data_IF_473786097238
#
_entry.id   IF_473786097238
#
_cell.length_a   1.000
_cell.length_b   1.000
_cell.length_c   1.000
_cell.angle_alpha   90.00
_cell.angle_beta   90.00
_cell.angle_gamma   90.00
#
_symmetry.space_group_name_H-M   'P 1'
#
loop_
_entity.id
_entity.type
_entity.pdbx_description
1 polymer ?
#
# COMPACT_ATOMS: atom_id res chain seq x y z
N UNK A 1 -4.27 -1.93 25.75
CA UNK A 1 -3.99 -1.45 24.14
C UNK A 1 -3.27 -0.43 24.41
N UNK A 2 -1.91 -0.64 23.79
CA UNK A 2 -0.79 0.52 23.18
C UNK A 2 -1.50 1.05 21.56
N UNK A 3 -1.70 2.41 21.57
CA UNK A 3 -2.28 3.46 20.95
C UNK A 3 -0.65 3.42 19.90
N UNK A 4 -0.75 3.14 18.94
CA UNK A 4 0.98 2.93 18.16
C UNK A 4 1.66 4.27 17.88
N UNK A 5 0.54 4.85 17.46
CA UNK A 5 0.84 6.45 16.87
C UNK A 5 1.48 6.99 18.07
N UNK A 6 0.81 7.34 19.05
CA UNK A 6 0.80 7.69 20.51
C UNK A 6 2.15 7.45 20.56
N UNK A 7 2.65 5.94 20.79
CA UNK A 7 4.07 5.53 21.20
C UNK A 7 4.73 6.27 20.59
N UNK A 8 4.50 6.04 18.64
CA UNK A 8 5.83 6.24 17.65
C UNK A 8 5.88 8.18 18.09
N UNK A 9 5.13 8.92 17.96
CA UNK A 9 5.30 10.01 17.62
C UNK A 9 5.70 10.98 18.77
N UNK A 10 4.27 10.43 20.32
CA UNK A 10 4.84 11.41 21.44
C UNK A 10 5.14 10.35 22.62
N UNK A 11 5.61 9.45 22.66
CA UNK A 11 6.44 8.68 23.41
C UNK A 11 8.27 8.71 23.79
N UNK A 12 8.20 8.99 25.08
CA UNK A 12 9.61 9.37 25.26
C UNK A 12 11.00 8.69 24.29
N UNK A 13 10.38 7.55 24.00
CA UNK A 13 11.34 6.62 23.49
C UNK A 13 11.12 6.61 22.13
N UNK A 14 10.16 7.58 21.76
CA UNK A 14 9.59 7.72 19.98
C UNK A 14 10.03 6.48 19.56
N UNK A 15 9.11 5.27 19.92
CA UNK A 15 8.64 4.33 19.20
C UNK A 15 9.91 3.28 19.40
N UNK A 16 10.86 3.15 19.96
CA UNK A 16 11.98 2.22 19.91
C UNK A 16 11.14 0.88 20.36
N UNK A 17 10.32 0.60 21.30
CA UNK A 17 9.66 -0.43 21.85
C UNK A 17 8.86 -0.71 20.75
N UNK A 18 8.84 -0.35 19.90
CA UNK A 18 7.51 -0.39 18.70
C UNK A 18 7.65 -2.01 18.04
N UNK A 19 8.69 -2.57 17.91
CA UNK A 19 9.43 -3.71 17.05
C UNK A 19 9.35 -4.65 18.09
N UNK A 20 9.10 -5.05 19.49
CA UNK A 20 8.90 -5.42 20.66
C UNK A 20 7.55 -5.81 20.54
N UNK A 21 6.74 -4.99 20.65
CA UNK A 21 4.82 -5.21 21.13
C UNK A 21 4.55 -6.08 20.25
N UNK A 22 3.68 -7.12 21.08
CA UNK A 22 2.78 -7.74 20.25
C UNK A 22 1.68 -7.16 20.31
N UNK A 23 0.91 -6.87 19.27
CA UNK A 23 -0.10 -6.86 18.87
C UNK A 23 -1.84 -7.73 18.85
N UNK A 24 -3.05 -7.73 19.47
CA UNK A 24 -3.56 -8.19 19.29
C UNK A 24 -4.70 -7.30 18.67
N UNK A 25 -5.38 -7.72 17.46
CA UNK A 25 -6.39 -7.11 16.51
C UNK A 25 -8.14 -7.12 17.26
N UNK A 26 -7.93 -6.77 18.58
CA UNK A 26 -9.14 -6.94 19.45
C UNK A 26 -9.43 -5.41 19.39
N UNK A 27 -10.65 -5.48 20.68
CA UNK A 27 -11.77 -3.69 20.28
C UNK A 27 -10.49 -3.12 20.96
N UNK A 28 -9.84 -1.95 19.76
CA UNK A 28 -8.98 -0.74 20.55
C UNK A 28 -9.98 0.33 20.88
N UNK A 29 -9.36 0.73 22.30
CA UNK A 29 -10.50 1.58 22.69
C UNK A 29 -11.88 1.10 22.60
N UNK A 30 -12.06 0.12 22.94
CA UNK A 30 -13.80 -0.75 23.12
C UNK A 30 -14.23 -0.84 21.44
N UNK A 31 -13.44 -0.30 20.85
CA UNK A 31 -14.45 -0.94 19.14
C UNK A 31 -13.60 -1.73 18.17
N UNK A 32 -14.45 -2.70 17.78
CA UNK A 32 -13.83 -3.52 17.19
C UNK A 32 -13.31 -2.94 15.68
N UNK A 33 -11.86 -3.12 15.70
CA UNK A 33 -10.71 -2.92 15.03
C UNK A 33 -11.41 -3.02 13.71
N UNK A 34 -11.86 -4.29 13.28
CA UNK A 34 -12.32 -4.67 11.63
C UNK A 34 -13.77 -4.17 11.48
N UNK A 35 -14.20 -3.92 12.76
CA UNK A 35 -15.80 -3.22 11.98
C UNK A 35 -15.66 -1.53 12.29
N UNK A 36 -15.10 -1.20 12.76
CA UNK A 36 -14.17 0.36 12.42
C UNK A 36 -14.13 0.90 11.13
N UNK A 37 -13.03 -0.42 10.80
CA UNK A 37 -13.04 0.06 8.65
C UNK A 37 -13.66 -0.53 7.92
N UNK A 38 -14.57 -1.45 8.69
CA UNK A 38 -15.05 -2.01 7.23
C UNK A 38 -16.66 -1.00 6.74
N UNK A 39 -16.70 -0.84 5.23
CA UNK A 39 -17.59 -0.10 4.52
C UNK A 39 -18.58 -0.91 4.34
N UNK A 40 -19.91 -0.60 4.18
CA UNK A 40 -20.89 -1.49 3.80
C UNK A 40 -20.56 -1.72 2.45
N UNK A 41 -21.63 -2.48 1.75
CA UNK A 41 -21.71 -2.76 0.17
C UNK A 41 -20.58 -1.92 -1.32
N UNK A 42 -19.01 -2.33 -0.25
CA UNK A 42 -17.59 -2.32 -0.52
C UNK A 42 -17.31 -3.50 -1.64
N UNK A 43 -16.64 -3.85 -2.40
CA UNK A 43 -15.73 -4.73 -3.23
C UNK A 43 -14.78 -4.97 -2.46
N UNK A 44 -13.78 -5.94 -1.48
CA UNK A 44 -12.97 -6.24 -1.17
C UNK A 44 -11.92 -7.44 -1.51
N UNK A 45 -10.69 -7.18 -1.60
CA UNK A 45 -9.80 -8.19 -1.31
C UNK A 45 -8.66 -7.91 -0.11
N UNK A 46 -8.01 -9.50 -0.11
CA UNK A 46 -7.16 -9.44 1.07
C UNK A 46 -5.40 -10.10 0.66
N UNK A 47 -4.71 -8.98 1.04
CA UNK A 47 -3.34 -9.19 0.74
C UNK A 47 -2.16 -9.19 1.38
N UNK A 48 -1.54 -10.45 1.38
CA UNK A 48 -0.55 -10.26 2.59
C UNK A 48 0.97 -9.80 2.53
N UNK A 49 1.70 -9.17 3.30
CA UNK A 49 2.66 -8.49 3.29
C UNK A 49 4.23 -9.85 3.01
N UNK A 50 4.92 -9.58 2.14
CA UNK A 50 6.00 -10.45 2.31
C UNK A 50 6.92 -10.17 2.70
N UNK A 51 8.69 -10.88 2.86
CA UNK A 51 9.60 -10.15 3.26
C UNK A 51 10.38 -9.27 2.29
N UNK A 52 11.06 -8.62 2.65
CA UNK A 52 11.75 -7.50 3.91
C UNK A 52 10.33 -6.87 4.53
N UNK A 53 8.82 -6.59 4.09
CA UNK A 53 7.72 -5.81 4.71
C UNK A 53 7.25 -4.69 3.82
N UNK A 54 6.61 -3.73 4.61
CA UNK A 54 6.10 -2.63 3.92
C UNK A 54 6.42 -1.63 4.17
N UNK A 55 7.11 -0.43 3.83
CA UNK A 55 7.16 0.74 4.08
C UNK A 55 6.21 1.29 3.60
N UNK A 56 5.46 2.17 4.59
CA UNK A 56 4.40 3.85 4.20
C UNK A 56 4.81 4.81 5.31
N UNK A 57 4.55 5.98 4.74
CA UNK A 57 4.32 7.28 4.79
C UNK A 57 5.79 7.37 4.91
N UNK A 58 6.75 7.33 4.82
CA UNK A 58 8.49 7.50 4.94
C UNK A 58 8.65 8.83 4.08
N UNK A 59 7.99 9.51 3.62
CA UNK A 59 7.63 10.53 3.60
C UNK A 59 7.22 11.77 4.49
N UNK A 60 6.28 11.27 5.70
CA UNK A 60 5.72 12.69 6.36
C UNK A 60 6.97 13.44 7.14
N UNK A 61 6.92 13.87 7.82
CA UNK A 61 7.73 15.02 8.38
C UNK A 61 7.66 14.11 10.37
N UNK A 62 8.73 13.19 10.48
CA UNK A 62 8.85 13.24 11.33
C UNK A 62 9.54 14.21 12.53
N UNK A 63 9.67 14.59 13.76
CA UNK A 63 10.29 15.20 14.74
C UNK A 63 11.28 14.78 14.61
N UNK A 64 12.52 15.65 14.25
CA UNK A 64 14.04 15.57 14.06
C UNK A 64 14.66 14.83 15.50
N UNK A 65 15.01 13.45 15.02
CA UNK A 65 15.54 12.93 16.56
C UNK A 65 16.76 12.51 16.33
N UNK A 66 17.34 12.47 17.46
CA UNK A 66 19.13 12.53 17.88
C UNK A 66 19.22 10.64 17.05
N UNK A 67 20.76 10.88 17.29
CA UNK A 67 21.35 9.44 16.75
C UNK A 67 20.54 8.09 17.11
N UNK A 68 20.09 7.13 16.59
CA UNK A 68 19.87 5.27 16.93
C UNK A 68 18.08 6.05 16.56
N UNK A 69 17.36 7.05 16.31
CA UNK A 69 16.06 7.27 16.55
C UNK A 69 15.65 6.76 14.98
N UNK A 70 14.67 6.32 14.90
CA UNK A 70 13.47 6.65 13.54
C UNK A 70 13.65 7.71 12.81
N UNK A 71 14.11 7.93 11.69
CA UNK A 71 14.26 8.82 10.76
C UNK A 71 13.65 8.98 9.64
N UNK A 72 12.26 8.11 9.10
CA UNK A 72 11.20 7.85 8.53
C UNK A 72 10.07 8.70 9.22
N UNK A 73 9.51 9.18 8.60
CA UNK A 73 7.94 9.31 9.05
C UNK A 73 7.22 7.96 8.82
N UNK A 74 6.11 7.68 9.39
CA UNK A 74 5.21 6.66 9.37
C UNK A 74 3.83 6.61 9.40
N UNK A 75 2.98 6.64 8.53
CA UNK A 75 1.23 6.96 8.89
C UNK A 75 0.72 5.77 10.00
N UNK A 76 -0.22 6.95 10.69
CA UNK A 76 -1.19 6.07 11.12
C UNK A 76 -2.56 6.41 11.34
N UNK A 77 -3.56 6.00 11.40
CA UNK A 77 -4.92 6.62 11.50
C UNK A 77 -4.86 7.15 12.88
N UNK A 78 -5.45 8.69 12.95
CA UNK A 78 -5.30 9.21 14.29
C UNK A 78 -6.67 8.43 15.39
N UNK A 79 -7.66 7.77 15.12
CA UNK A 79 -8.42 7.19 16.07
C UNK A 79 -7.96 5.52 16.43
N UNK A 80 -7.52 5.13 15.83
CA UNK A 80 -7.11 3.38 16.60
C UNK A 80 -5.76 3.80 16.56
N UNK A 81 -4.82 4.99 15.93
CA UNK A 81 -3.62 4.36 16.08
C UNK A 81 -2.54 3.47 15.87
N UNK A 82 -3.53 2.61 14.84
CA UNK A 82 -2.81 1.50 13.99
C UNK A 82 -2.41 1.81 12.88
N UNK A 83 -1.60 1.14 11.68
CA UNK A 83 -1.32 1.38 10.82
C UNK A 83 -2.34 1.28 9.74
N UNK A 84 -2.60 2.39 8.30
CA UNK A 84 -2.98 2.15 7.02
C UNK A 84 -2.77 2.57 6.04
N UNK A 85 -2.78 2.05 4.89
CA UNK A 85 -2.32 2.76 3.26
C UNK A 85 -3.66 3.62 3.30
N UNK A 86 -3.29 4.75 3.02
CA UNK A 86 -4.08 5.80 2.60
C UNK A 86 -4.83 5.66 1.15
N UNK A 87 -6.24 5.48 0.57
CA UNK A 87 -7.16 5.30 -0.89
C UNK A 87 -6.21 6.12 -1.88
N UNK A 88 -5.72 7.17 -1.00
CA UNK A 88 -5.22 7.98 -2.20
C UNK A 88 -3.51 7.32 -2.53
N UNK A 89 -2.99 6.70 -1.76
CA UNK A 89 -1.83 6.00 -1.92
C UNK A 89 -1.94 4.71 -3.02
N UNK A 90 -3.03 3.94 -2.34
CA UNK A 90 -3.73 3.04 -3.48
C UNK A 90 -3.96 3.64 -4.40
N UNK A 91 -4.45 4.52 -4.55
CA UNK A 91 -5.12 4.91 -6.20
C UNK A 91 -3.72 5.01 -7.08
N UNK A 92 -2.86 5.91 -6.67
CA UNK A 92 -1.68 6.37 -6.96
C UNK A 92 -0.69 5.28 -7.78
N UNK A 93 -0.78 4.18 -6.92
CA UNK A 93 -0.06 3.64 -7.59
C UNK A 93 -0.57 2.97 -8.63
N UNK A 94 -2.04 2.32 -8.66
CA UNK A 94 -2.69 1.85 -9.80
C UNK A 94 -2.66 3.22 -10.46
N UNK A 95 -2.29 4.00 -10.63
CA UNK A 95 -2.38 4.83 -11.61
C UNK A 95 -0.76 4.90 -12.57
N UNK A 96 -0.01 4.22 -11.44
CA UNK A 96 1.49 4.43 -11.75
C UNK A 96 1.58 3.83 -13.12
N UNK A 97 0.98 2.86 -13.17
CA UNK A 97 1.67 1.61 -14.06
C UNK A 97 1.16 2.25 -15.93
N UNK A 98 -0.15 2.93 -15.77
CA UNK A 98 -0.77 3.13 -16.93
C UNK A 98 0.09 4.19 -17.34
N UNK A 99 -0.24 4.38 -18.61
CA UNK A 99 1.05 5.86 -19.12
C UNK A 99 0.67 6.99 -19.31
N UNK A 100 1.36 7.82 -19.26
CA UNK A 100 1.00 8.96 -19.05
C UNK A 100 1.61 10.00 -19.73
N UNK A 101 0.74 11.30 -19.97
CA UNK A 101 1.00 12.38 -20.60
C UNK A 101 2.00 13.14 -20.42
N UNK A 102 3.44 12.31 -21.74
CA UNK A 102 4.74 12.95 -21.44
C UNK A 102 6.10 12.04 -21.37
N UNK A 103 4.98 11.10 -21.09
CA UNK A 103 6.29 9.73 -21.27
C UNK A 103 6.88 9.47 -22.65
N UNK A 104 8.07 9.23 -22.60
CA UNK A 104 8.54 8.37 -23.96
C UNK A 104 7.51 7.17 -24.72
N UNK A 105 7.51 7.30 -25.93
CA UNK A 105 6.99 6.52 -26.74
C UNK A 105 6.99 4.96 -26.41
N UNK A 106 8.35 4.35 -26.53
CA UNK A 106 8.70 3.09 -25.70
C UNK A 106 8.01 2.71 -24.28
N UNK A 107 7.84 3.56 -23.38
CA UNK A 107 7.70 3.07 -22.01
C UNK A 107 5.93 3.00 -22.22
N UNK A 108 5.47 4.25 -22.92
CA UNK A 108 3.98 3.82 -23.14
C UNK A 108 3.16 2.51 -24.06
N UNK A 109 4.01 2.24 -25.02
CA UNK A 109 3.92 0.92 -25.93
C UNK A 109 3.92 -0.37 -24.61
N UNK A 110 5.04 -0.40 -23.64
CA UNK A 110 5.27 -1.56 -22.64
C UNK A 110 4.35 -1.56 -21.62
N UNK A 111 4.17 -0.41 -21.39
CA UNK A 111 2.97 -0.19 -20.43
C UNK A 111 1.37 -0.22 -20.88
N UNK A 112 1.12 -0.09 -21.84
CA UNK A 112 -0.28 -0.64 -22.55
C UNK A 112 -0.13 -1.71 -22.83
N UNK A 113 0.87 -2.74 -23.63
CA UNK A 113 1.29 -4.05 -23.55
C UNK A 113 0.70 -4.81 -22.57
N UNK A 114 1.33 -4.47 -21.51
CA UNK A 114 1.01 -5.45 -20.26
C UNK A 114 -0.57 -5.07 -19.63
N UNK A 115 -0.55 -4.05 -19.85
CA UNK A 115 -2.30 -3.76 -19.33
C UNK A 115 -3.32 -4.12 -20.88
N UNK A 116 -3.49 -4.13 -21.60
CA UNK A 116 -4.00 -5.05 -22.50
C UNK A 116 -4.05 -6.19 -22.61
N UNK A 117 -2.93 -6.82 -21.94
CA UNK A 117 -2.10 -8.67 -21.46
C UNK A 117 -3.11 -8.98 -20.59
N UNK A 118 -3.14 -7.82 -19.63
CA UNK A 118 -4.36 -8.27 -18.18
C UNK A 118 -5.22 -7.97 -18.59
N UNK A 119 -5.88 -7.09 -19.12
CA UNK A 119 -7.70 -7.19 -19.30
C UNK A 119 -7.87 -8.06 -20.23
N UNK A 120 -7.42 -8.83 -21.21
CA UNK A 120 -7.44 -10.61 -21.91
C UNK A 120 -7.44 -11.32 -21.15
N UNK A 121 -6.24 -11.23 -20.05
CA UNK A 121 -6.61 -12.77 -18.99
C UNK A 121 -7.88 -12.26 -17.98
N UNK A 122 -8.28 -11.13 -17.71
CA UNK A 122 -9.10 -10.94 -17.12
C UNK A 122 -10.49 -10.95 -17.73
N UNK A 123 -10.97 -10.43 -19.18
CA UNK A 123 -12.26 -10.34 -19.57
C UNK A 123 -12.45 -11.16 -20.99
N UNK A 124 -11.07 -12.20 -20.86
CA UNK A 124 -11.30 -12.90 -22.10
C UNK A 124 -11.61 -12.20 -23.63
N UNK A 125 -11.12 -11.11 -23.80
CA UNK A 125 -11.73 -10.06 -24.67
C UNK A 125 -10.28 -9.62 -25.20
N UNK A 126 -10.00 -9.65 -26.57
CA UNK A 126 -9.29 -8.72 -27.26
C UNK A 126 -9.29 -7.23 -27.47
N UNK A 127 -8.62 -6.33 -26.12
CA UNK A 127 -9.03 -5.05 -25.79
C UNK A 127 -8.51 -4.37 -26.42
N UNK A 128 -7.75 -3.69 -27.64
CA UNK A 128 -7.16 -2.73 -28.01
C UNK A 128 -7.17 -1.43 -26.99
N UNK A 129 -6.64 -1.15 -26.23
CA UNK A 129 -6.63 0.49 -25.51
C UNK A 129 -5.52 1.29 -25.93
N UNK A 130 -6.02 2.20 -26.36
CA UNK A 130 -4.79 3.19 -26.41
C UNK A 130 -4.57 4.18 -25.49
N UNK A 131 -3.69 5.11 -25.28
CA UNK A 131 -3.05 5.57 -24.36
C UNK A 131 -3.67 6.44 -23.18
N UNK A 132 -5.10 6.74 -23.59
CA UNK A 132 -5.88 7.71 -23.17
C UNK A 132 -7.32 7.16 -22.52
N UNK A 133 -7.28 5.89 -22.72
CA UNK A 133 -8.67 5.14 -22.54
C UNK A 133 -9.41 4.49 -20.65
N UNK A 134 -7.97 4.77 -20.19
CA UNK A 134 -7.41 3.70 -18.65
C UNK A 134 -8.25 4.51 -17.79
N UNK A 135 -7.96 5.90 -18.18
CA UNK A 135 -8.56 6.92 -17.41
C UNK A 135 -10.00 6.89 -16.32
N UNK A 136 -11.02 6.39 -17.16
CA UNK A 136 -12.74 6.26 -16.67
C UNK A 136 -12.26 4.61 -15.62
N UNK A 137 -11.04 3.74 -15.64
CA UNK A 137 -10.80 2.91 -14.15
C UNK A 137 -10.76 3.81 -13.27
N UNK A 138 -10.63 5.32 -13.07
CA UNK A 138 -10.47 6.36 -12.09
C UNK A 138 -11.61 7.56 -12.03
N UNK A 139 -12.49 7.13 -12.84
CA UNK A 139 -12.56 8.73 -12.76
C UNK A 139 -14.47 8.71 -12.11
N UNK A 140 -15.04 9.42 -11.90
CA UNK A 140 -16.13 9.97 -10.66
C UNK A 140 -17.01 8.55 -11.08
N UNK A 141 -17.04 8.32 -9.32
CA UNK A 141 -17.91 7.41 -8.91
C UNK A 141 -17.43 5.97 -8.45
N UNK A 142 -16.02 5.66 -8.86
CA UNK A 142 -15.15 4.67 -8.13
C UNK A 142 -14.62 5.60 -7.06
N UNK A 143 -14.69 4.63 -5.89
CA UNK A 143 -13.70 5.37 -4.35
C UNK A 143 -12.97 4.27 -3.79
N UNK A 144 -11.42 4.70 -3.65
CA UNK A 144 -10.87 4.37 -2.89
C UNK A 144 -10.61 4.26 -1.44
N UNK A 145 -10.60 3.76 -0.70
CA UNK A 145 -11.14 3.63 0.80
C UNK A 145 -9.39 3.38 1.59
N UNK A 146 -9.19 3.31 2.49
CA UNK A 146 -7.96 3.02 3.39
C UNK A 146 -7.89 1.70 3.66
N UNK A 147 -6.35 1.41 3.07
CA UNK A 147 -6.94 -0.74 3.63
C UNK A 147 -6.07 -0.68 4.55
N UNK A 148 -6.83 -1.60 5.74
CA UNK A 148 -6.37 -1.71 7.04
C UNK A 148 -6.09 -3.12 7.31
N UNK A 149 -5.74 -3.28 8.43
CA UNK A 149 -4.78 -4.58 9.03
C UNK A 149 -6.27 -5.15 9.15
N UNK A 150 -6.60 -6.31 8.71
CA UNK A 150 -7.09 -7.78 8.45
C UNK A 150 -6.63 -8.81 9.57
N UNK A 151 -5.59 -9.18 9.27
CA UNK A 151 -4.86 -10.46 10.26
C UNK A 151 -3.63 -9.95 10.57
N UNK A 152 -3.09 -10.15 11.57
CA UNK A 152 -1.54 -10.43 12.17
C UNK A 152 -1.46 -11.52 11.88
N UNK A 153 0.19 -11.96 11.87
CA UNK A 153 1.05 -13.28 12.66
C UNK A 153 0.38 -13.88 13.69
N UNK A 154 0.51 -15.10 14.21
CA UNK A 154 0.44 -15.76 15.62
C UNK A 154 1.37 -15.08 16.41
N UNK A 155 2.50 -14.59 15.84
CA UNK A 155 3.78 -13.92 16.49
C UNK A 155 3.10 -12.69 16.75
N UNK A 156 2.26 -11.86 16.75
CA UNK A 156 1.71 -10.83 16.97
C UNK A 156 2.40 -9.40 16.49
N UNK A 157 3.08 -9.57 15.80
CA UNK A 157 4.24 -8.67 14.99
C UNK A 157 3.61 -8.09 13.98
N UNK A 158 3.39 -6.41 13.81
CA UNK A 158 3.39 -5.78 12.93
C UNK A 158 4.14 -5.09 12.82
N UNK A 159 4.49 -4.93 13.08
CA UNK A 159 5.78 -4.16 13.17
C UNK A 159 7.46 -4.38 12.91
N UNK A 160 8.30 -4.10 12.54
CA UNK A 160 9.74 -4.75 12.40
C UNK A 160 10.38 -3.10 12.36
N UNK A 161 11.53 -3.25 12.09
CA UNK A 161 12.80 -2.38 12.39
C UNK A 161 13.72 -2.31 11.17
N UNK A 162 14.15 -1.63 10.15
CA UNK A 162 15.31 -2.54 9.27
C UNK A 162 16.19 -0.97 9.46
N UNK A 163 17.82 -0.89 8.74
CA UNK A 163 18.26 0.06 8.41
C UNK A 163 18.76 0.68 7.20
N UNK A 164 18.77 1.67 6.13
CA UNK A 164 19.49 2.12 5.39
C UNK A 164 21.17 2.54 5.70
N UNK A 165 21.80 1.89 4.71
CA UNK A 165 23.03 2.68 4.98
C UNK A 165 23.46 3.17 3.68
N UNK A 166 23.09 5.08 3.52
CA UNK A 166 23.44 5.58 1.94
C UNK A 166 25.17 5.30 2.01
N UNK A 167 25.86 5.19 1.14
CA UNK A 167 27.23 4.97 0.83
C UNK A 167 27.41 6.62 -0.13
N UNK A 168 27.73 7.66 1.03
CA UNK A 168 27.95 9.08 0.10
C UNK A 168 29.22 9.13 -0.79
N UNK A 169 30.36 7.91 0.30
CA UNK A 169 31.45 7.91 -0.39
C UNK A 169 31.77 6.27 -0.45
N UNK A 170 32.73 5.78 -1.17
CA UNK A 170 33.15 4.80 -0.95
C UNK A 170 34.24 3.98 0.16
N UNK A 171 35.14 5.16 0.48
CA UNK A 171 36.15 4.71 1.89
C UNK A 171 35.16 5.37 2.92
N UNK A 172 34.35 6.10 3.37
CA UNK A 172 33.22 6.63 4.53
C UNK A 172 32.82 5.68 5.42
N UNK A 173 32.48 5.39 6.23
CA UNK A 173 31.70 4.36 7.16
C UNK A 173 30.52 5.04 7.16
N UNK A 174 29.20 4.05 6.56
CA UNK A 174 27.85 4.46 6.37
C UNK A 174 27.36 4.94 7.59
N UNK A 175 26.54 5.66 7.61
CA UNK A 175 25.84 6.01 8.55
C UNK A 175 24.29 5.79 8.69
N UNK A 176 24.07 4.14 9.25
CA UNK A 176 23.08 3.41 9.33
C UNK A 176 21.96 4.43 9.91
N UNK A 177 20.53 4.44 9.19
CA UNK A 177 19.71 5.07 9.12
C UNK A 177 18.39 4.14 9.80
N UNK A 178 17.78 4.11 10.48
CA UNK A 178 17.35 2.83 10.80
C UNK A 178 15.57 3.72 10.68
N UNK A 179 14.57 2.75 10.78
CA UNK A 179 13.36 3.44 10.40
C UNK A 179 12.37 2.16 10.22
N UNK A 180 10.72 2.78 11.13
CA UNK A 180 10.18 1.57 11.08
C UNK A 180 9.35 0.92 9.91
N UNK A 181 8.94 -0.41 9.94
CA UNK A 181 8.27 -0.96 8.59
C UNK A 181 7.02 -2.01 9.26
N UNK A 182 5.97 -1.67 8.49
CA UNK A 182 5.19 -3.04 8.73
C UNK A 182 5.92 -4.63 8.51
N UNK A 183 5.88 -5.39 9.21
CA UNK A 183 6.19 -6.68 9.31
C UNK A 183 5.75 -7.63 8.00
N UNK A 184 6.47 -8.13 7.94
CA UNK A 184 6.25 -9.67 6.98
C UNK A 184 4.90 -10.24 7.46
N UNK A 185 3.60 -11.04 6.58
CA UNK A 185 2.98 -11.58 7.22
C UNK A 185 1.92 -11.12 7.72
N UNK A 186 1.69 -9.82 7.30
CA UNK A 186 0.78 -8.42 7.75
C UNK A 186 -0.33 -8.67 6.50
N UNK A 187 -1.73 -9.16 7.28
CA UNK A 187 -2.92 -9.11 6.10
C UNK A 187 -3.38 -7.27 6.04
N UNK A 188 -3.60 -7.00 4.63
CA UNK A 188 -4.25 -5.74 4.55
C UNK A 188 -5.54 -5.79 3.70
N UNK A 189 -6.43 -5.48 4.38
CA UNK A 189 -8.01 -5.68 2.99
C UNK A 189 -8.10 -3.98 2.13
N UNK A 190 -7.80 -4.31 1.20
CA UNK A 190 -8.02 -3.31 0.43
C UNK A 190 -9.84 -3.15 0.19
N UNK A 191 -10.49 -2.38 0.32
CA UNK A 191 -11.82 -2.21 -0.22
C UNK A 191 -12.23 -0.97 -1.27
N UNK A 192 -12.99 -1.06 -1.65
CA UNK A 192 -13.23 -0.21 -3.04
C UNK A 192 -15.18 0.17 -3.37
N UNK A 193 -15.53 1.48 -3.59
CA UNK A 193 -16.92 1.35 -4.06
C UNK A 193 -16.41 1.37 -5.53
N UNK A 194 -17.06 0.46 -6.64
CA UNK A 194 -16.15 0.45 -7.45
C UNK A 194 -18.01 0.43 -8.67
N UNK A 195 -18.10 1.21 -9.37
CA UNK A 195 -18.96 1.29 -10.49
C UNK A 195 -18.91 0.08 -12.22
N UNK A 196 -19.86 -0.32 -12.30
CA UNK A 196 -19.77 -0.45 -13.75
C UNK A 196 -19.09 0.57 -14.86
N UNK A 197 -18.60 0.46 -16.06
CA UNK A 197 -17.98 1.27 -16.81
C UNK A 197 -18.12 0.73 -18.01
N UNK A 198 -17.57 1.69 -18.90
CA UNK A 198 -17.34 1.70 -21.01
C UNK A 198 -16.03 2.44 -20.60
N UNK A 199 -14.99 1.64 -21.66
CA UNK A 199 -14.08 2.09 -21.88
C UNK A 199 -14.91 3.22 -23.55
N UNK A 200 -13.87 3.96 -23.75
CA UNK A 200 -14.35 4.88 -25.51
C UNK A 200 -14.75 3.57 -26.33
N UNK A 201 -14.21 2.77 -26.49
CA UNK A 201 -14.32 1.83 -27.56
C UNK A 201 -15.84 1.12 -27.42
N UNK A 202 -16.67 1.40 -26.79
CA UNK A 202 -17.94 0.76 -25.93
C UNK A 202 -18.08 -0.35 -25.38
N UNK A 203 -16.49 -1.13 -25.28
CA UNK A 203 -16.17 -2.09 -24.24
C UNK A 203 -16.36 -1.97 -22.92
N UNK A 204 -17.56 -2.77 -22.43
CA UNK A 204 -18.30 -2.78 -20.70
C UNK A 204 -16.90 -3.47 -19.78
N UNK A 205 -16.51 -3.16 -18.91
CA UNK A 205 -16.23 -3.81 -18.02
C UNK A 205 -16.82 -3.35 -16.86
N UNK A 206 -17.27 -4.65 -15.92
CA UNK A 206 -17.82 -4.55 -14.67
C UNK A 206 -16.61 -4.43 -13.51
N UNK A 207 -17.66 -3.96 -12.78
CA UNK A 207 -17.09 -3.73 -11.37
C UNK A 207 -16.20 -4.62 -10.51
N UNK A 208 -16.37 -6.23 -10.63
CA UNK A 208 -15.50 -7.52 -10.26
C UNK A 208 -14.48 -7.27 -11.49
N UNK A 209 -14.52 -7.15 -12.42
CA UNK A 209 -13.25 -7.10 -13.44
C UNK A 209 -12.30 -6.26 -13.00
N UNK A 210 -12.49 -5.04 -12.56
CA UNK A 210 -12.00 -3.62 -12.19
C UNK A 210 -11.17 -3.92 -10.85
N UNK A 211 -11.97 -4.73 -9.80
CA UNK A 211 -11.67 -5.54 -8.67
C UNK A 211 -9.77 -6.51 -9.44
N UNK A 212 -10.24 -7.34 -10.01
CA UNK A 212 -9.69 -8.35 -10.36
C UNK A 212 -8.56 -7.74 -10.57
N UNK A 213 -8.71 -6.54 -11.93
CA UNK A 213 -7.34 -5.77 -12.83
C UNK A 213 -6.45 -5.38 -11.39
N UNK A 214 -7.15 -4.10 -10.55
CA UNK A 214 -6.56 -3.64 -9.19
C UNK A 214 -5.86 -4.85 -8.15
N UNK A 215 -6.42 -5.59 -8.28
CA UNK A 215 -5.64 -6.52 -7.44
C UNK A 215 -4.41 -7.27 -7.70
N UNK A 216 -4.57 -7.44 -9.44
CA UNK A 216 -3.53 -8.17 -10.22
C UNK A 216 -2.11 -7.20 -9.65
N UNK A 217 -2.82 -5.98 -10.57
CA UNK A 217 -1.60 -4.95 -10.27
C UNK A 217 -0.88 -4.44 -8.92
N UNK A 218 -1.44 -4.31 -7.93
CA UNK A 218 -1.03 -4.70 -6.42
C UNK A 218 0.15 -5.73 -6.29
N UNK A 219 -0.33 -6.85 -6.99
CA UNK A 219 0.43 -8.53 -6.84
C UNK A 219 1.92 -7.90 -7.44
N UNK A 220 1.47 -7.34 -8.79
CA UNK A 220 2.60 -7.53 -9.82
C UNK A 220 3.57 -6.13 -9.60
N UNK A 221 3.58 -5.27 -9.02
CA UNK A 221 4.01 -4.02 -8.35
C UNK A 221 4.59 -3.69 -7.23
N UNK A 222 3.51 -4.55 -6.39
CA UNK A 222 3.94 -4.05 -4.62
C UNK A 222 2.91 -2.39 -4.40
N UNK A 223 3.16 -2.28 -3.20
CA UNK A 223 2.55 -1.05 -2.75
C UNK A 223 3.52 -0.29 -1.38
N UNK A 224 4.05 1.34 -1.45
CA UNK A 224 4.72 1.69 -0.80
C UNK A 224 5.82 1.93 -0.85
N UNK A 225 6.66 2.41 -0.05
CA UNK A 225 8.03 2.59 -0.74
C UNK A 225 8.96 1.70 -0.59
N UNK A 226 10.47 2.07 -1.82
CA UNK A 226 11.32 1.21 -2.17
C UNK A 226 11.33 -0.01 -3.08
N UNK A 227 10.27 -0.01 -3.42
CA UNK A 227 9.49 -1.20 -4.13
C UNK A 227 10.75 -1.79 -4.92
N UNK A 228 11.13 -1.10 -5.60
CA UNK A 228 12.75 -1.53 -6.44
C UNK A 228 13.82 -2.50 -6.06
N UNK A 229 14.15 -2.92 -4.61
CA UNK A 229 14.67 -3.08 -3.56
C UNK A 229 14.00 -3.98 -2.78
N UNK A 230 12.70 -4.68 -3.10
CA UNK A 230 11.95 -6.01 -2.63
C UNK A 230 10.59 -5.23 -1.48
N UNK A 231 10.88 -4.22 -0.94
CA UNK A 231 9.98 -3.95 -0.29
C UNK A 231 7.95 -3.47 -0.98
N UNK A 232 7.37 -3.94 0.74
CA UNK A 232 6.33 -3.81 -0.14
C UNK A 232 5.45 -4.88 -1.37
N UNK A 233 6.01 -5.79 -1.36
CA UNK A 233 5.42 -6.86 -2.22
C UNK A 233 4.19 -7.91 -1.82
N UNK A 234 3.38 -8.20 -2.11
CA UNK A 234 2.31 -9.34 -1.73
C UNK A 234 2.01 -10.23 -2.17
N UNK A 235 1.05 -11.09 -1.85
CA UNK A 235 0.94 -11.95 -2.00
C UNK A 235 -0.70 -12.12 -1.61
N UNK A 236 -1.43 -13.52 -1.88
CA UNK A 236 -3.00 -13.64 -1.96
C UNK A 236 -2.61 -14.23 -0.56
N UNK A 237 -3.78 -13.47 0.60
CA UNK A 237 -3.74 -14.17 1.89
C UNK A 237 -4.81 -15.28 1.88
#
# INVERSE_FOLDING_TARGET
>A
MTNASFVYYRSPNFGRDLNEKEFKLAAIQGINYADYFKIDKTLIFNLKTTYPGLIIGAGYTHPALKEGDFQLGFYFDHTTGMPVIPGSTVKGILKSVFPKKGEADEIKREKLKYFNGLIKQITGKDTLLNDNNWGKLFEKGNIFFDAFISAIPDNGRVFAEDYITPHKNIFKNPIPIRFLKIAPDVTFTFQFKLKDGCFKNSQKISSNEKLKLFKQILLDFGIGAKRNVGYGNLIEA
#
